data_IF_026694674849
#
_entry.id   IF_026694674849
#
_cell.length_a   1.000
_cell.length_b   1.000
_cell.length_c   1.000
_cell.angle_alpha   90.00
_cell.angle_beta   90.00
_cell.angle_gamma   90.00
#
_symmetry.space_group_name_H-M   'P 1'
#
loop_
_entity.id
_entity.type
_entity.pdbx_description
1 polymer ?
#
# COMPACT_ATOMS: atom_id res chain seq x y z
N UNK A 1 -11.58 3.20 -15.09
CA UNK A 1 -11.64 1.83 -14.16
C UNK A 1 -10.10 1.92 -13.66
N UNK A 2 -9.88 0.98 -12.48
CA UNK A 2 -9.40 1.16 -11.39
C UNK A 2 -7.69 0.73 -11.40
N UNK A 3 -6.32 1.47 -11.07
CA UNK A 3 -5.68 1.75 -11.22
C UNK A 3 -5.38 1.35 -9.75
N UNK A 4 -5.05 0.08 -9.26
CA UNK A 4 -4.11 -0.21 -8.16
C UNK A 4 -3.12 0.43 -7.48
N UNK A 5 -3.08 0.71 -6.90
CA UNK A 5 -1.44 0.91 -6.19
C UNK A 5 -1.74 0.31 -4.29
N UNK A 6 -1.00 -1.00 -4.46
CA UNK A 6 -1.69 -2.32 -3.43
C UNK A 6 -0.06 -2.53 -3.18
N UNK A 7 -0.21 -2.58 -1.74
CA UNK A 7 1.03 -3.36 -1.02
C UNK A 7 0.43 -4.03 0.58
N UNK A 8 1.29 -4.65 0.97
CA UNK A 8 1.35 -4.80 2.46
C UNK A 8 1.65 -3.92 3.20
N UNK A 9 1.22 -3.55 4.53
CA UNK A 9 1.17 -2.49 5.55
C UNK A 9 2.77 -2.30 5.69
N UNK A 10 3.10 -0.78 5.74
CA UNK A 10 4.79 -0.17 5.93
C UNK A 10 5.64 -0.83 4.91
N UNK A 11 5.12 -1.19 4.15
CA UNK A 11 5.94 -1.59 2.41
C UNK A 11 6.25 -0.27 1.88
N UNK A 12 5.64 1.32 2.12
CA UNK A 12 6.04 2.57 1.23
C UNK A 12 5.00 2.89 0.21
N UNK A 13 3.87 2.29 0.88
CA UNK A 13 3.04 2.89 0.59
C UNK A 13 2.72 4.21 0.16
N UNK A 14 2.64 4.92 1.52
CA UNK A 14 2.24 6.54 1.25
C UNK A 14 3.05 7.15 0.76
N UNK A 15 4.63 6.96 0.58
CA UNK A 15 5.89 7.23 0.28
C UNK A 15 5.59 7.27 -1.66
N UNK A 16 5.30 6.54 -1.82
CA UNK A 16 4.87 5.88 -3.28
C UNK A 16 3.48 6.93 -4.06
N UNK A 17 2.54 6.90 -2.97
CA UNK A 17 1.26 7.59 -2.82
C UNK A 17 1.60 9.22 -3.30
N UNK A 18 2.74 9.56 -2.72
CA UNK A 18 3.11 11.04 -2.60
C UNK A 18 3.58 11.59 -3.73
N UNK A 19 4.61 10.35 -4.52
CA UNK A 19 5.47 10.62 -5.47
C UNK A 19 4.64 11.22 -6.92
N UNK A 20 3.42 9.95 -7.02
CA UNK A 20 2.25 9.39 -7.79
C UNK A 20 1.39 10.83 -8.00
N UNK A 21 0.92 11.41 -6.86
CA UNK A 21 0.23 12.31 -6.69
C UNK A 21 0.63 13.61 -6.91
N UNK A 22 1.86 14.28 -5.99
CA UNK A 22 2.49 14.89 -6.28
C UNK A 22 3.12 15.58 -8.06
N UNK A 23 3.03 14.21 -8.59
CA UNK A 23 3.43 14.38 -9.76
C UNK A 23 2.53 14.61 -10.93
N UNK A 24 1.17 13.63 -10.64
CA UNK A 24 0.18 14.09 -11.27
C UNK A 24 -0.80 15.34 -11.67
N UNK A 25 -1.02 15.70 -10.02
CA UNK A 25 -1.57 16.97 -9.76
C UNK A 25 -0.71 17.68 -8.90
N UNK A 26 -0.03 18.30 -9.26
CA UNK A 26 0.58 19.56 -8.47
C UNK A 26 -0.03 20.71 -8.03
N UNK A 27 -1.20 20.55 -7.24
CA UNK A 27 -1.92 21.95 -7.05
C UNK A 27 -2.08 22.44 -5.41
N UNK A 28 -1.08 21.70 -5.03
CA UNK A 28 -0.95 22.35 -2.97
C UNK A 28 0.75 22.75 -2.98
N UNK A 29 0.47 24.03 -1.46
CA UNK A 29 1.59 24.25 -1.26
C UNK A 29 1.52 23.19 0.10
N UNK A 30 0.93 22.00 0.33
CA UNK A 30 1.28 21.08 1.46
C UNK A 30 1.50 19.93 0.22
N UNK A 31 2.76 19.02 0.50
CA UNK A 31 2.66 17.80 -0.14
C UNK A 31 1.39 17.27 0.08
N UNK A 32 0.91 17.08 1.24
CA UNK A 32 0.02 15.62 1.95
C UNK A 32 -1.10 15.84 1.43
N UNK A 33 -1.54 17.20 1.13
CA UNK A 33 -2.70 17.55 0.55
C UNK A 33 -3.86 17.28 -1.12
N UNK A 34 -1.95 16.52 -1.93
CA UNK A 34 -2.24 15.79 -3.05
C UNK A 34 -2.52 13.82 -2.69
N UNK A 35 -2.86 13.89 -1.59
CA UNK A 35 -3.05 12.02 -1.53
C UNK A 35 -4.76 12.39 -1.55
N UNK A 36 -5.64 13.17 -1.25
CA UNK A 36 -6.72 13.13 -1.28
C UNK A 36 -6.81 12.50 -3.71
N UNK A 37 -6.13 12.78 -3.98
CA UNK A 37 -5.98 12.29 -5.45
C UNK A 37 -5.94 10.60 -5.74
N UNK A 38 -5.39 10.28 -4.54
CA UNK A 38 -5.14 8.65 -4.21
C UNK A 38 -5.96 7.97 -3.67
N UNK A 39 -7.52 8.01 -2.99
CA UNK A 39 -8.23 8.19 -1.99
C UNK A 39 -8.16 6.34 -1.33
N UNK A 40 -8.01 5.98 -0.20
CA UNK A 40 -8.21 4.85 -0.02
C UNK A 40 -9.30 3.53 -0.08
N UNK A 41 -9.06 2.45 -0.69
CA UNK A 41 -10.21 1.35 -0.97
C UNK A 41 -10.07 0.31 -0.31
N UNK A 42 -10.93 -0.31 1.11
CA UNK A 42 -12.09 0.49 0.87
C UNK A 42 -12.20 1.86 1.95
N UNK A 43 -13.39 2.54 1.33
CA UNK A 43 -13.35 3.75 2.06
C UNK A 43 -15.26 3.88 1.94
N UNK A 44 -16.19 4.02 3.00
CA UNK A 44 -17.38 4.07 3.28
C UNK A 44 -18.53 5.23 2.37
N UNK A 45 -17.99 6.18 1.70
CA UNK A 45 -18.26 6.76 0.61
C UNK A 45 -18.93 5.96 -0.91
N UNK A 46 -18.08 4.88 -0.46
CA UNK A 46 -17.86 3.72 -2.03
C UNK A 46 -19.00 2.78 -1.81
N UNK A 47 -19.28 2.64 -0.52
CA UNK A 47 -20.31 1.73 -0.25
C UNK A 47 -22.41 2.15 0.41
N UNK A 48 -21.81 3.25 -0.16
CA UNK A 48 -23.34 4.33 0.19
C UNK A 48 -24.08 3.67 -0.59
N UNK A 49 -25.26 3.35 -0.18
CA UNK A 49 -26.62 3.00 -0.79
C UNK A 49 -26.35 1.29 -1.53
N UNK A 50 -25.56 0.77 -1.15
CA UNK A 50 -25.47 -0.66 -1.66
C UNK A 50 -25.08 -1.53 -0.21
N UNK A 51 -24.42 -1.09 0.79
CA UNK A 51 -24.53 -2.30 1.76
C UNK A 51 -25.88 -2.08 2.52
N UNK A 52 -25.62 -3.42 3.37
CA UNK A 52 -26.57 -3.43 4.12
C UNK A 52 -25.95 -4.11 5.57
N UNK A 53 -25.83 -2.28 6.24
CA UNK A 53 -25.24 -2.02 7.38
C UNK A 53 -25.37 -3.32 8.80
N UNK A 54 -26.89 -3.74 8.38
CA UNK A 54 -27.25 -4.92 9.68
C UNK A 54 -26.52 -6.22 9.69
N UNK A 55 -26.30 -6.62 8.09
CA UNK A 55 -25.91 -7.45 7.56
C UNK A 55 -24.11 -7.40 8.22
N UNK A 56 -23.50 -6.22 8.38
CA UNK A 56 -21.83 -6.02 8.47
C UNK A 56 -22.15 -6.05 10.17
N UNK A 57 -23.28 -5.85 10.54
CA UNK A 57 -22.94 -5.40 12.60
C UNK A 57 -22.68 -7.16 13.07
N UNK A 58 -23.43 -8.06 12.06
CA UNK A 58 -23.82 -9.12 12.52
C UNK A 58 -22.33 -10.24 12.12
N UNK A 59 -21.72 -9.83 10.73
CA UNK A 59 -20.32 -10.11 10.57
C UNK A 59 -19.45 -9.48 9.27
N UNK A 60 -18.69 -8.63 10.21
CA UNK A 60 -17.89 -7.42 9.61
C UNK A 60 -17.03 -8.03 8.27
N UNK A 61 -16.97 -9.32 7.99
CA UNK A 61 -16.47 -9.97 6.74
C UNK A 61 -17.26 -10.26 5.52
N UNK A 62 -18.79 -9.94 5.73
CA UNK A 62 -19.76 -9.90 4.58
C UNK A 62 -19.29 -8.31 3.81
N UNK A 63 -18.52 -7.97 3.81
CA UNK A 63 -18.42 -6.32 3.38
C UNK A 63 -17.87 -6.77 2.06
N UNK A 64 -16.90 -7.99 1.75
CA UNK A 64 -16.35 -8.63 0.73
C UNK A 64 -17.72 -8.90 -0.70
N UNK A 65 -18.80 -9.15 -0.08
CA UNK A 65 -19.42 -9.12 -0.96
C UNK A 65 -20.14 -7.72 -1.98
N UNK A 66 -19.59 -6.63 -1.57
CA UNK A 66 -20.01 -5.11 -2.04
C UNK A 66 -18.80 -5.26 -2.56
N UNK A 67 -17.63 -5.76 -2.63
CA UNK A 67 -16.14 -4.56 -3.15
C UNK A 67 -16.53 -4.75 -4.45
N UNK A 68 -16.99 -5.92 -5.58
CA UNK A 68 -17.40 -5.42 -7.17
C UNK A 68 -18.05 -4.69 -7.08
N UNK A 69 -19.68 -4.92 -6.60
CA UNK A 69 -20.68 -3.45 -6.48
C UNK A 69 -19.99 -1.95 -6.68
N UNK A 70 -19.57 -2.05 -5.30
CA UNK A 70 -18.66 -0.33 -5.47
C UNK A 70 -17.82 -0.28 -6.76
N UNK A 71 -17.19 -1.32 -6.63
CA UNK A 71 -15.85 -0.93 -7.98
C UNK A 71 -16.57 -0.57 -9.13
N UNK A 72 -18.05 -1.12 -9.50
CA UNK A 72 -18.64 -1.13 -10.64
C UNK A 72 -19.19 0.39 -10.39
N UNK A 73 -19.67 0.88 -9.89
CA UNK A 73 -20.19 2.37 -9.66
C UNK A 73 -18.78 3.50 -9.31
N UNK A 74 -17.61 2.69 -8.63
CA UNK A 74 -16.31 3.98 -9.01
C UNK A 74 -16.40 3.86 -10.76
N UNK A 75 -16.35 2.75 -11.17
CA UNK A 75 -16.21 2.48 -12.79
C UNK A 75 -17.36 3.22 -14.00
N UNK A 76 -18.02 3.64 -13.15
CA UNK A 76 -19.88 4.49 -14.26
C UNK A 76 -19.00 5.35 -15.03
N UNK A 77 -17.97 6.27 -14.45
CA UNK A 77 -17.54 7.08 -15.66
C UNK A 77 -16.46 6.64 -16.70
N UNK A 78 -16.04 5.80 -16.73
CA UNK A 78 -15.47 4.92 -17.36
C UNK A 78 -13.68 6.07 -17.32
N UNK A 79 -13.65 6.71 -15.97
CA UNK A 79 -12.15 7.19 -15.94
C UNK A 79 -11.37 6.00 -15.07
N UNK A 80 -9.80 6.89 -15.18
CA UNK A 80 -8.94 6.23 -14.96
C UNK A 80 -8.57 6.35 -13.07
N UNK A 81 -8.84 5.70 -12.06
CA UNK A 81 -8.73 5.93 -11.10
C UNK A 81 -7.81 5.41 -10.20
N UNK A 82 -7.10 6.20 -9.62
CA UNK A 82 -5.77 5.27 -8.88
C UNK A 82 -6.07 5.22 -7.76
N UNK A 83 -6.08 4.18 -7.11
CA UNK A 83 -7.21 3.60 -5.45
C UNK A 83 -5.98 2.95 -4.48
N UNK A 84 -5.68 3.96 -3.14
CA UNK A 84 -4.78 2.64 -2.57
C UNK A 84 -5.36 1.62 -1.37
N UNK A 85 -5.01 0.24 -1.82
CA UNK A 85 -5.54 -0.46 -1.02
C UNK A 85 -4.53 -1.16 -0.20
N UNK A 86 -4.89 -2.32 1.26
CA UNK A 86 -3.82 -2.87 1.75
C UNK A 86 -4.68 -3.95 1.53
N UNK A 87 -5.90 -4.39 1.25
CA UNK A 87 -6.02 -5.74 0.56
C UNK A 87 -5.41 -6.84 -0.34
N UNK A 88 -5.39 -7.87 0.56
CA UNK A 88 -4.99 -8.96 -0.49
C UNK A 88 -5.78 -9.09 -1.94
N UNK A 89 -4.99 -9.63 -2.86
CA UNK A 89 -6.18 -9.69 -4.55
C UNK A 89 -6.58 -10.91 -4.32
N UNK A 90 -7.07 -11.66 -3.24
CA UNK A 90 -7.53 -13.40 -3.17
C UNK A 90 -9.02 -12.86 -2.78
N UNK A 91 -9.92 -13.93 -2.46
CA UNK A 91 -11.45 -14.01 -2.22
C UNK A 91 -11.78 -14.03 -0.60
N UNK A 92 -12.33 -13.94 0.10
CA UNK A 92 -13.10 -14.45 1.28
C UNK A 92 -14.92 -14.56 1.30
N UNK A 93 -15.26 -15.98 1.55
CA UNK A 93 -16.22 -17.03 1.47
C UNK A 93 -16.87 -16.06 -0.01
N UNK A 94 -15.88 -17.07 -0.99
CA UNK A 94 -15.90 -16.79 -2.01
C UNK A 94 -16.31 -15.47 -2.89
N UNK A 95 -16.00 -14.24 -2.61
CA UNK A 95 -16.29 -12.82 -2.87
C UNK A 95 -14.85 -12.23 -3.03
N UNK A 96 -14.56 -12.07 -4.34
CA UNK A 96 -13.38 -11.80 -5.11
C UNK A 96 -12.74 -9.95 -4.35
N UNK A 97 -11.70 -10.08 -3.75
CA UNK A 97 -11.10 -8.50 -3.89
C UNK A 97 -11.56 -7.91 -4.80
N UNK A 98 -10.91 -8.08 -5.96
CA UNK A 98 -11.33 -7.34 -7.53
C UNK A 98 -11.64 -8.39 -8.73
N UNK A 99 -11.87 -7.77 -9.47
CA UNK A 99 -10.98 -8.84 -10.88
C UNK A 99 -11.06 -7.73 -12.32
N UNK A 100 -10.78 -8.68 -13.29
CA UNK A 100 -10.25 -7.67 -14.62
C UNK A 100 -10.90 -7.33 -15.21
N UNK A 101 -12.73 -7.13 -14.97
CA UNK A 101 -13.62 -5.76 -15.49
C UNK A 101 -13.31 -4.96 -14.98
N UNK A 102 -12.68 -4.93 -13.78
CA UNK A 102 -13.17 -3.72 -12.50
C UNK A 102 -11.63 -2.51 -12.79
N UNK A 103 -10.22 -3.35 -12.87
CA UNK A 103 -9.39 -3.20 -12.96
C UNK A 103 -8.88 -2.89 -14.01
N UNK A 104 -7.86 -1.74 -14.29
CA UNK A 104 -6.83 -1.16 -14.89
C UNK A 104 -5.47 -2.47 -14.95
N UNK A 105 -5.05 -2.06 -13.76
CA UNK A 105 -3.92 -2.76 -13.34
C UNK A 105 -3.52 -2.74 -11.97
N UNK A 106 -2.45 -3.29 -11.25
CA UNK A 106 -1.73 -2.54 -10.38
C UNK A 106 -0.46 -2.31 -10.34
N UNK A 107 -0.02 -1.15 -9.24
CA UNK A 107 1.27 -0.93 -8.65
C UNK A 107 1.31 -1.64 -7.60
N UNK A 108 2.24 -2.91 -7.69
CA UNK A 108 2.43 -3.85 -6.09
C UNK A 108 3.77 -2.95 -5.03
N UNK A 109 3.95 -2.53 -4.08
CA UNK A 109 4.87 -2.19 -3.25
C UNK A 109 5.23 -3.44 -2.97
N UNK A 110 6.31 -4.14 -2.77
CA UNK A 110 7.14 -5.14 -1.65
C UNK A 110 8.06 -4.43 -1.22
N UNK A 111 8.23 -4.94 0.54
CA UNK A 111 9.42 -5.09 1.09
C UNK A 111 9.79 -5.97 2.10
N UNK A 112 10.96 -5.90 1.99
CA UNK A 112 11.98 -6.72 3.66
C UNK A 112 10.33 -7.11 4.63
N UNK A 113 10.02 -8.72 4.59
CA UNK A 113 9.66 -8.53 6.00
C UNK A 113 9.69 -8.26 7.60
N UNK A 114 11.24 -8.27 7.30
CA UNK A 114 11.77 -7.99 8.37
C UNK A 114 12.33 -6.40 9.07
N UNK A 115 12.12 -5.47 7.57
CA UNK A 115 12.16 -4.19 8.07
C UNK A 115 10.44 -3.54 7.81
N UNK A 116 9.51 -4.52 7.37
CA UNK A 116 7.93 -4.25 7.73
C UNK A 116 7.58 -4.60 9.09
N UNK A 117 8.14 -5.49 9.21
CA UNK A 117 8.00 -5.76 10.99
C UNK A 117 8.42 -4.86 12.15
N UNK A 118 9.32 -4.32 11.93
CA UNK A 118 9.99 -3.15 12.20
C UNK A 118 9.55 -2.07 12.10
N UNK A 119 8.38 -1.19 11.15
CA UNK A 119 7.81 -0.21 10.59
C UNK A 119 6.64 -0.37 11.72
N UNK A 120 6.14 -1.38 11.38
CA UNK A 120 4.94 -2.14 11.91
C UNK A 120 4.51 -1.86 12.99
N UNK A 121 5.52 -2.22 13.87
CA UNK A 121 5.74 -2.54 15.42
C UNK A 121 6.32 -0.87 16.31
N UNK A 122 6.04 0.07 15.66
CA UNK A 122 6.61 1.43 16.38
C UNK A 122 5.05 2.35 15.47
N UNK A 123 4.59 1.96 14.00
CA UNK A 123 3.45 2.73 13.90
C UNK A 123 2.12 2.33 14.62
N UNK A 124 2.29 0.80 14.98
CA UNK A 124 1.09 0.58 16.12
C UNK A 124 1.14 0.51 17.90
N UNK A 125 2.81 0.77 18.17
CA UNK A 125 3.27 1.05 19.54
C UNK A 125 3.56 -0.92 19.82
N UNK A 126 3.48 -1.46 19.18
CA UNK A 126 3.45 -3.24 19.34
C UNK A 126 5.60 -3.35 19.84
N UNK A 127 5.61 -4.44 20.38
CA UNK A 127 6.77 -5.41 20.83
C UNK A 127 6.75 -5.99 19.31
N UNK A 128 8.07 -5.94 18.88
CA UNK A 128 8.85 -6.68 17.55
C UNK A 128 8.09 -8.29 17.49
N UNK A 129 7.71 -8.72 18.64
CA UNK A 129 7.54 -10.19 18.67
C UNK A 129 5.79 -10.27 18.14
N UNK A 130 4.86 -9.30 17.93
CA UNK A 130 3.47 -9.01 18.00
C UNK A 130 3.53 -8.47 17.03
N UNK A 131 4.28 -7.99 16.31
CA UNK A 131 4.45 -7.23 14.88
C UNK A 131 5.03 -8.79 14.32
N UNK A 132 5.62 -9.50 14.10
CA UNK A 132 6.25 -10.68 13.63
C UNK A 132 4.75 -11.80 13.63
N UNK A 133 4.11 -11.98 14.53
CA UNK A 133 3.22 -12.84 14.79
C UNK A 133 2.14 -12.39 13.57
N UNK A 134 1.55 -10.81 13.60
CA UNK A 134 0.51 -10.16 13.02
C UNK A 134 1.00 -10.69 11.21
N UNK A 135 1.86 -10.00 10.84
CA UNK A 135 2.61 -10.69 9.93
C UNK A 135 2.85 -12.03 8.93
N UNK A 136 3.14 -13.20 10.07
CA UNK A 136 2.48 -14.40 9.91
C UNK A 136 1.17 -14.84 10.18
N UNK A 137 -0.27 -14.04 10.48
CA UNK A 137 -1.78 -14.18 10.29
C UNK A 137 -2.42 -14.63 9.54
N UNK A 138 -2.53 -15.24 9.21
CA UNK A 138 -4.29 -15.65 8.36
C UNK A 138 -5.43 -14.89 8.74
N UNK A 139 -5.08 -14.68 9.85
CA UNK A 139 -5.86 -13.78 10.65
C UNK A 139 -6.09 -12.22 11.05
N UNK A 140 -4.93 -11.97 9.98
CA UNK A 140 -4.66 -10.34 9.75
C UNK A 140 -5.68 -9.65 9.39
N UNK A 141 -6.32 -8.83 9.74
CA UNK A 141 -7.59 -7.88 9.01
C UNK A 141 -7.62 -7.26 10.01
N UNK A 142 -7.83 -5.75 9.63
CA UNK A 142 -8.29 -4.50 10.29
C UNK A 142 -9.63 -3.64 9.43
N UNK A 143 -10.08 -2.99 10.68
CA UNK A 143 -10.99 -2.33 10.20
C UNK A 143 -10.65 -0.33 9.60
N UNK A 144 -10.80 -0.35 8.45
CA UNK A 144 -10.61 1.30 8.14
C UNK A 144 -11.43 1.74 7.67
N UNK A 145 -11.89 2.42 8.33
CA UNK A 145 -13.37 3.64 7.70
C UNK A 145 -14.63 2.89 8.19
N UNK A 146 -14.37 1.56 9.07
CA UNK A 146 -15.82 0.67 9.33
C UNK A 146 -16.05 -0.29 8.46
N UNK A 147 -15.06 -0.27 7.60
CA UNK A 147 -14.74 -1.18 6.79
C UNK A 147 -13.58 -2.45 7.12
N UNK A 148 -14.15 -3.75 6.69
CA UNK A 148 -13.02 -4.67 6.95
C UNK A 148 -11.97 -4.83 5.73
N UNK A 149 -10.63 -4.45 6.17
CA UNK A 149 -9.61 -4.41 5.36
C UNK A 149 -8.67 -6.47 5.72
N UNK A 150 -8.54 -6.90 4.76
CA UNK A 150 -8.53 -8.33 4.76
C UNK A 150 -6.73 -8.09 4.35
N UNK A 151 -5.57 -8.33 5.00
CA UNK A 151 -4.29 -8.47 4.70
C UNK A 151 -3.77 -9.83 5.13
N UNK A 152 -3.93 -10.45 5.69
CA UNK A 152 -3.92 -12.18 5.76
C UNK A 152 -1.92 -12.01 6.26
N UNK A 153 -1.54 -13.21 5.99
CA UNK A 153 0.22 -13.32 5.67
C UNK A 153 1.04 -11.75 4.80
N UNK A 154 2.37 -11.39 5.21
CA UNK A 154 2.86 -11.11 4.10
C UNK A 154 2.86 -11.84 2.69
N UNK A 155 3.37 -13.09 2.83
CA UNK A 155 3.04 -13.98 2.22
C UNK A 155 2.10 -14.47 1.32
N UNK A 156 0.90 -14.40 1.73
CA UNK A 156 -0.47 -14.43 0.92
C UNK A 156 -0.43 -13.44 0.16
N UNK A 157 -0.46 -12.20 0.93
CA UNK A 157 -0.66 -10.89 0.28
C UNK A 157 0.19 -10.47 -1.09
N UNK A 158 1.54 -10.94 -0.47
CA UNK A 158 2.34 -11.09 -2.17
C UNK A 158 2.14 -11.97 -3.27
N UNK A 159 2.06 -12.93 -2.80
CA UNK A 159 1.45 -14.12 -3.62
C UNK A 159 0.02 -13.75 -4.56
N UNK A 160 -1.06 -13.39 -3.89
CA UNK A 160 -2.38 -12.77 -4.49
C UNK A 160 -2.03 -11.73 -5.91
N UNK A 161 -1.33 -10.51 -5.32
CA UNK A 161 -1.00 -9.46 -5.78
C UNK A 161 -0.17 -9.63 -7.44
N UNK A 162 0.92 -10.76 -6.72
CA UNK A 162 1.49 -11.59 -8.32
C UNK A 162 1.33 -12.36 -9.05
N UNK A 163 0.17 -12.99 -8.65
CA UNK A 163 -1.30 -14.16 -9.34
C UNK A 163 -1.73 -13.63 -9.58
N UNK A 164 -2.64 -12.53 -9.41
CA UNK A 164 -4.09 -12.20 -9.82
C UNK A 164 -3.89 -11.50 -11.84
N UNK A 165 -5.03 -12.11 -12.16
CA UNK A 165 -4.58 -11.66 -13.74
C UNK A 165 -5.85 -10.82 -14.47
N UNK A 166 -4.04 -9.99 -13.72
CA UNK A 166 -4.32 -8.15 -14.81
C UNK A 166 -3.07 -7.81 -14.81
N UNK A 167 -2.54 -6.68 -15.98
CA UNK A 167 -1.63 -5.73 -15.67
C UNK A 167 -0.89 -5.63 -14.44
N UNK A 168 0.82 -5.69 -14.20
CA UNK A 168 0.93 -5.63 -13.39
C UNK A 168 2.14 -4.72 -13.10
N UNK A 169 2.80 -4.26 -12.43
CA UNK A 169 4.55 -3.75 -11.92
C UNK A 169 4.39 -4.18 -10.61
N UNK A 170 5.82 -4.77 -10.22
CA UNK A 170 6.04 -4.91 -8.72
C UNK A 170 7.20 -4.35 -8.34
N UNK A 171 7.12 -3.68 -7.44
CA UNK A 171 8.30 -2.55 -6.95
C UNK A 171 8.87 -2.86 -5.55
N UNK A 172 10.09 -3.13 -5.40
CA UNK A 172 10.65 -3.26 -4.34
C UNK A 172 10.91 -1.42 -3.65
N UNK A 173 10.52 -1.46 -2.45
CA UNK A 173 10.95 -0.23 -1.77
C UNK A 173 12.23 -0.04 -1.90
N UNK A 174 13.10 -0.76 -1.58
CA UNK A 174 14.34 -0.89 -1.48
C UNK A 174 15.10 -0.17 -2.66
N UNK A 175 14.57 -0.72 -3.69
CA UNK A 175 15.23 -0.48 -4.99
C UNK A 175 14.41 1.23 -5.18
N UNK A 176 12.96 1.37 -5.04
CA UNK A 176 12.89 2.53 -4.94
C UNK A 176 13.96 3.67 -4.28
N UNK A 177 13.95 3.00 -3.19
CA UNK A 177 14.87 3.91 -1.59
C UNK A 177 16.43 4.21 -3.02
N UNK A 178 17.14 2.99 -3.29
CA UNK A 178 18.49 3.10 -3.82
C UNK A 178 18.77 3.91 -5.39
N UNK A 179 17.64 3.84 -6.25
CA UNK A 179 17.69 4.69 -7.42
C UNK A 179 16.06 5.25 -7.26
N UNK A 180 15.59 6.20 -6.92
CA UNK A 180 14.08 6.63 -6.89
C UNK A 180 13.54 7.14 -8.48
N UNK A 181 14.96 7.85 -8.97
CA UNK A 181 14.13 8.02 -10.64
C UNK A 181 13.56 7.58 -11.70
N UNK A 182 14.86 5.93 -11.61
CA UNK A 182 14.73 5.26 -12.63
C UNK A 182 13.61 4.06 -12.02
N UNK A 183 13.38 4.03 -10.62
CA UNK A 183 11.65 3.25 -10.67
C UNK A 183 10.76 3.85 -10.52
N UNK A 184 10.69 5.53 -10.62
CA UNK A 184 9.95 6.51 -10.69
C UNK A 184 9.08 6.76 -11.78
N UNK A 185 10.58 6.26 -12.92
CA UNK A 185 9.83 6.29 -14.16
C UNK A 185 9.71 5.17 -14.85
N UNK A 186 9.79 4.17 -13.88
CA UNK A 186 8.84 2.76 -14.29
C UNK A 186 7.62 2.82 -14.08
N UNK A 187 7.44 3.36 -12.85
CA UNK A 187 5.86 3.21 -12.58
C UNK A 187 4.76 4.37 -13.29
N UNK A 188 5.84 5.81 -14.01
CA UNK A 188 4.93 6.29 -14.36
C UNK A 188 4.77 5.94 -16.30
N UNK A 189 6.07 4.99 -16.43
CA UNK A 189 6.25 4.43 -17.87
C UNK A 189 4.51 3.21 -17.83
N UNK A 190 4.58 2.72 -16.52
CA UNK A 190 3.40 1.64 -16.72
C UNK A 190 2.16 2.50 -16.29
N UNK A 191 1.92 3.67 -15.92
CA UNK A 191 0.68 4.23 -15.13
C UNK A 191 -0.11 4.88 -17.25
N UNK A 192 1.35 5.16 -17.93
CA UNK A 192 1.40 5.79 -19.19
C UNK A 192 0.39 4.67 -20.44
N UNK A 193 0.78 3.31 -20.01
CA UNK A 193 -0.59 2.87 -20.79
C UNK A 193 -1.77 2.81 -20.77
N UNK A 194 -2.37 3.59 -19.42
CA UNK A 194 -3.87 3.60 -19.19
C UNK A 194 -4.61 4.42 -19.01
N UNK A 195 -3.77 5.58 -19.12
CA UNK A 195 -3.51 7.22 -18.92
C UNK A 195 -2.16 8.20 -19.47
N UNK A 196 -2.63 8.58 -20.33
CA UNK A 196 -1.50 9.86 -21.20
C UNK A 196 -1.14 10.34 -19.96
N UNK A 197 -0.13 10.66 -19.79
CA UNK A 197 0.92 11.33 -18.70
C UNK A 197 2.08 11.59 -19.72
N UNK A 198 2.09 12.90 -19.22
CA UNK A 198 3.44 13.39 -20.06
C UNK A 198 4.80 13.44 -19.17
N UNK A 199 5.65 12.74 -20.11
CA UNK A 199 7.22 11.84 -18.85
C UNK A 199 7.92 13.30 -19.21
N UNK A 200 8.52 14.15 -17.79
CA UNK A 200 8.90 14.89 -17.72
C UNK A 200 10.31 14.98 -16.79
N UNK A 201 11.41 14.61 -17.22
CA UNK A 201 12.36 13.88 -16.44
C UNK A 201 12.61 15.32 -15.16
N UNK A 202 13.23 16.52 -15.13
CA UNK A 202 13.32 17.27 -14.82
C UNK A 202 11.86 17.66 -13.59
N UNK A 203 10.99 17.39 -13.67
CA UNK A 203 9.60 17.41 -13.11
C UNK A 203 9.69 16.12 -12.37
N UNK A 204 10.11 14.84 -13.00
CA UNK A 204 10.43 13.64 -11.90
C UNK A 204 11.52 14.00 -10.88
N UNK A 205 12.45 14.43 -10.77
CA UNK A 205 13.31 15.50 -9.77
C UNK A 205 13.31 16.00 -8.89
N UNK A 206 12.21 17.11 -9.05
CA UNK A 206 11.83 17.85 -8.37
C UNK A 206 10.24 17.09 -7.48
N UNK A 207 10.11 16.45 -8.18
CA UNK A 207 8.57 15.55 -7.20
C UNK A 207 9.44 14.93 -6.30
N UNK A 208 10.82 14.27 -6.66
CA UNK A 208 11.61 13.09 -5.94
C UNK A 208 12.28 14.04 -4.49
N UNK A 209 12.60 15.00 -5.14
CA UNK A 209 13.26 16.29 -3.53
C UNK A 209 12.09 16.78 -2.69
N UNK A 210 10.95 16.79 -3.06
CA UNK A 210 9.96 17.17 -2.70
C UNK A 210 9.40 16.52 -1.54
N UNK A 211 9.47 15.38 -1.65
CA UNK A 211 9.13 14.19 -1.45
C UNK A 211 10.62 13.36 -0.88
N UNK A 212 11.50 13.97 -0.59
CA UNK A 212 12.76 13.44 -0.08
C UNK A 212 12.46 12.69 1.86
N UNK A 213 12.70 12.31 2.25
CA UNK A 213 12.64 11.85 3.71
C UNK A 213 12.40 13.23 4.39
N UNK A 214 13.65 13.69 4.36
CA UNK A 214 13.87 14.69 5.10
C UNK A 214 12.62 16.10 5.12
N UNK A 215 12.73 16.24 3.57
CA UNK A 215 11.14 17.14 3.54
C UNK A 215 9.93 16.43 3.73
N UNK A 216 9.78 15.39 4.16
CA UNK A 216 8.52 14.24 4.08
C UNK A 216 8.69 14.73 6.02
N UNK A 217 9.33 14.64 6.85
CA UNK A 217 9.88 14.84 7.98
C UNK A 217 9.24 16.09 8.32
N UNK A 218 9.63 16.84 8.08
CA UNK A 218 9.92 18.25 7.72
C UNK A 218 8.45 19.12 7.60
N UNK A 219 7.04 18.51 6.81
CA UNK A 219 6.24 18.74 6.63
C UNK A 219 5.15 17.92 7.23
N UNK A 220 5.25 17.02 8.51
CA UNK A 220 4.70 16.12 9.09
C UNK A 220 5.09 17.07 10.36
N UNK A 221 6.00 17.62 10.63
CA UNK A 221 6.37 18.69 11.78
C UNK A 221 5.41 20.02 11.84
N UNK A 222 5.52 20.24 10.47
CA UNK A 222 4.59 21.60 10.22
C UNK A 222 3.40 21.28 9.97
N UNK A 223 2.69 20.32 9.06
CA UNK A 223 1.23 20.08 9.27
C UNK A 223 0.46 19.18 9.73
N UNK A 224 1.39 18.44 10.50
CA UNK A 224 0.98 16.62 11.02
C UNK A 224 0.60 15.78 9.88
N UNK A 225 0.56 14.73 10.15
CA UNK A 225 0.01 13.97 9.25
C UNK A 225 -0.91 13.03 9.70
N UNK A 226 -2.06 12.73 9.14
CA UNK A 226 -3.50 12.07 9.03
C UNK A 226 -3.58 10.23 9.45
N UNK A 227 -2.46 10.19 8.58
CA UNK A 227 -2.00 8.24 8.84
C UNK A 227 -1.06 7.84 9.97
N UNK A 228 -0.78 9.33 10.63
CA UNK A 228 -0.17 8.60 12.43
C UNK A 228 -1.34 8.19 13.13
N UNK A 229 -0.59 6.85 13.64
CA UNK A 229 -1.26 6.26 14.72
C UNK A 229 -0.69 6.06 15.84
N UNK A 230 0.20 5.67 16.08
CA UNK A 230 1.55 6.02 17.42
C UNK A 230 1.98 6.99 17.71
N UNK A 231 2.84 6.77 18.85
CA UNK A 231 3.78 7.83 19.54
C UNK A 231 4.40 8.56 18.69
N UNK A 232 5.38 7.51 18.25
CA UNK A 232 6.68 7.72 17.14
C UNK A 232 5.95 8.98 15.35
N UNK A 233 6.35 9.71 15.03
CA UNK A 233 6.23 10.66 13.70
C UNK A 233 5.77 9.35 12.73
N UNK A 234 5.02 9.43 11.48
CA UNK A 234 4.64 8.67 10.63
C UNK A 234 6.03 8.48 9.56
N UNK A 235 7.02 9.47 9.68
CA UNK A 235 8.28 9.48 9.06
C UNK A 235 9.08 9.38 10.08
N UNK A 236 9.72 8.44 10.09
CA UNK A 236 10.68 7.93 11.52
C UNK A 236 12.21 8.13 11.30
N UNK A 237 12.44 7.42 10.65
CA UNK A 237 13.84 7.00 9.83
C UNK A 237 14.02 7.19 8.54
N UNK A 238 13.06 6.69 7.76
CA UNK A 238 13.07 5.99 6.49
C UNK A 238 14.59 5.03 6.05
N UNK A 239 14.48 4.52 6.87
CA UNK A 239 15.99 3.37 6.24
C UNK A 239 15.08 2.10 6.13
N UNK A 240 16.64 1.37 5.64
CA UNK A 240 16.01 0.17 4.25
C UNK A 240 16.35 -1.07 5.54
N UNK A 241 17.43 -1.20 6.43
CA UNK A 241 18.22 -1.71 7.05
C UNK A 241 18.03 -1.85 8.35
N UNK A 242 17.05 -0.82 9.28
CA UNK A 242 17.24 -0.79 9.97
C UNK A 242 17.13 -2.39 11.64
N UNK A 243 16.08 -3.47 10.67
CA UNK A 243 16.30 -4.22 11.40
C UNK A 243 17.29 -5.18 11.67
N UNK A 244 18.44 -4.87 10.95
CA UNK A 244 19.66 -5.65 11.58
C UNK A 244 20.19 -5.11 12.53
N UNK A 245 20.04 -4.23 13.21
CA UNK A 245 20.48 -3.69 14.85
C UNK A 245 19.23 -3.55 15.61
N UNK A 246 18.00 -3.91 15.01
CA UNK A 246 16.86 -3.93 16.65
C UNK A 246 16.21 -5.05 16.43
N UNK A 247 16.33 -5.91 15.64
CA UNK A 247 15.18 -7.64 15.77
C UNK A 247 16.24 -8.32 15.96
N UNK A 248 15.89 -9.04 17.35
CA UNK A 248 16.74 -10.49 17.88
C UNK A 248 16.23 -11.21 16.37
N UNK A 249 17.50 -12.02 16.74
CA UNK A 249 18.34 -12.73 15.99
C UNK A 249 17.36 -14.25 15.52
N UNK A 250 16.51 -14.83 16.86
CA UNK A 250 15.54 -15.37 16.62
C UNK A 250 14.22 -15.46 16.05
N UNK A 251 14.21 -13.79 16.30
CA UNK A 251 12.62 -13.59 15.17
C UNK A 251 13.69 -13.03 14.05
N UNK A 252 14.08 -13.07 13.53
CA UNK A 252 15.17 -12.53 12.25
C UNK A 252 14.75 -14.38 11.57
N UNK A 253 15.39 -15.39 11.93
CA UNK A 253 15.40 -16.58 11.87
C UNK A 253 14.15 -17.17 11.41
N UNK A 254 13.41 -16.98 12.53
CA UNK A 254 11.49 -17.13 12.05
C UNK A 254 11.15 -16.54 11.20
N UNK A 255 11.20 -15.57 10.80
CA UNK A 255 10.48 -14.62 10.01
C UNK A 255 11.32 -15.31 8.23
N UNK A 256 12.65 -15.15 8.21
CA UNK A 256 13.00 -15.84 7.18
C UNK A 256 12.94 -17.40 6.67
N UNK A 257 12.48 -18.16 7.88
CA UNK A 257 12.16 -19.45 7.76
C UNK A 257 10.76 -19.84 7.02
N UNK A 258 9.75 -18.79 7.69
CA UNK A 258 8.24 -18.66 7.01
C UNK A 258 8.13 -17.87 5.40
N UNK A 259 8.82 -16.97 5.20
CA UNK A 259 9.03 -16.42 4.20
C UNK A 259 9.89 -17.12 2.86
N UNK A 260 10.58 -17.86 3.08
CA UNK A 260 11.81 -18.25 2.59
C UNK A 260 11.44 -18.52 1.19
N UNK A 261 10.62 -18.68 0.51
CA UNK A 261 10.67 -19.10 -1.05
C UNK A 261 10.54 -17.74 -2.01
N UNK A 262 9.88 -16.85 -1.11
CA UNK A 262 9.71 -15.52 -1.44
C UNK A 262 10.49 -14.30 -1.00
N UNK A 263 11.24 -14.93 -0.01
CA UNK A 263 12.52 -13.97 0.11
C UNK A 263 13.25 -13.79 -0.80
N UNK A 264 13.55 -15.14 -1.20
CA UNK A 264 14.75 -15.77 -2.11
C UNK A 264 14.56 -15.49 -3.17
N UNK A 265 13.11 -15.33 -3.90
CA UNK A 265 12.88 -14.61 -5.03
C UNK A 265 12.44 -12.89 -5.29
N UNK A 266 12.54 -12.85 -4.34
CA UNK A 266 12.61 -11.70 -4.27
C UNK A 266 14.24 -10.41 -3.65
N UNK A 267 15.19 -11.30 -3.93
CA UNK A 267 16.70 -11.07 -3.40
C UNK A 267 16.49 -10.49 -2.09
N UNK A 268 15.98 -11.11 -1.07
CA UNK A 268 16.08 -10.32 0.64
C UNK A 268 16.88 -11.16 1.26
N UNK A 269 17.44 -12.24 0.58
CA UNK A 269 18.23 -13.66 1.03
C UNK A 269 19.46 -14.06 0.11
#
# INVERSE_FOLDING_TARGET
>A
MILWLASYPKSGNTWFRLLISNYLWPDGTNIFGNLKYIPKFPKKNYFEGIVDEESLKKDSLEVFKYFIPAQEIINKNNELKILKTHNFAGSIKGYPFTNSKNSSGAIYIVRDPRSVVVSNAYHNDYEFEKSTERIMSNKNVSLNDGFMEARLTWKIHYLSWKKIDIPKIIIKYEDLFSDPLNKFLEVLKFINQFKKVKIDENKIKETIEKCSFENLVDNEKKFGFTERLGKENFFRKGLVDEWKTVLKENLVKKIEKEFFEEMKELKYL
#
